data_IF_659450121355
#
_entry.id   IF_659450121355
#
_cell.length_a   1.000
_cell.length_b   1.000
_cell.length_c   1.000
_cell.angle_alpha   90.00
_cell.angle_beta   90.00
_cell.angle_gamma   90.00
#
_symmetry.space_group_name_H-M   'P 1'
#
loop_
_entity.id
_entity.type
_entity.pdbx_description
1 polymer ?
#
# COMPACT_ATOMS: atom_id res chain seq x y z
N UNK A 1 29.68 4.03 20.50
CA UNK A 1 28.99 4.82 19.16
C UNK A 1 29.20 3.91 18.22
N UNK A 2 27.91 3.12 17.64
CA UNK A 2 28.24 1.85 16.42
C UNK A 2 27.55 2.53 15.38
N UNK A 3 28.56 2.69 13.83
CA UNK A 3 28.48 2.95 12.70
C UNK A 3 27.13 2.17 12.13
N UNK A 4 26.41 2.51 11.59
CA UNK A 4 25.65 1.60 10.73
C UNK A 4 26.15 0.75 9.72
N UNK A 5 26.47 -0.21 9.97
CA UNK A 5 26.65 -1.10 8.55
C UNK A 5 26.34 -0.84 7.02
N UNK A 6 27.15 -0.16 6.13
CA UNK A 6 26.04 -0.08 5.20
C UNK A 6 25.39 -1.36 4.61
N UNK A 7 24.32 -1.76 4.93
CA UNK A 7 23.48 -2.83 4.53
C UNK A 7 22.83 -2.99 3.62
N UNK A 8 22.99 -1.98 2.18
CA UNK A 8 23.03 -1.78 1.16
C UNK A 8 24.33 -1.70 0.28
N UNK A 9 25.18 -2.36 0.67
CA UNK A 9 26.62 -2.77 -0.42
C UNK A 9 26.65 -4.11 -1.11
N UNK A 10 25.66 -5.09 -0.43
CA UNK A 10 25.49 -6.26 -1.02
C UNK A 10 24.52 -7.16 -1.60
N UNK A 11 23.57 -6.35 -1.94
CA UNK A 11 22.31 -6.03 -2.13
C UNK A 11 22.41 -6.61 -4.28
N UNK A 12 21.69 -7.47 -4.84
CA UNK A 12 22.08 -7.01 -6.56
C UNK A 12 20.77 -6.04 -6.87
N UNK A 13 21.12 -5.30 -8.20
CA UNK A 13 20.43 -4.59 -8.42
C UNK A 13 20.28 -4.21 -9.81
N UNK A 14 19.29 -4.00 -10.23
CA UNK A 14 18.48 -3.75 -11.36
C UNK A 14 19.40 -2.70 -12.04
N UNK A 15 19.19 -2.29 -13.20
CA UNK A 15 19.88 -1.08 -14.09
C UNK A 15 18.47 0.13 -13.75
N UNK A 16 17.85 0.33 -12.84
CA UNK A 16 16.45 1.18 -13.18
C UNK A 16 17.03 2.66 -13.35
N UNK A 17 16.84 3.76 -13.55
CA UNK A 17 17.26 5.30 -14.19
C UNK A 17 17.23 5.55 -12.30
N UNK A 18 17.61 6.77 -12.25
CA UNK A 18 17.74 7.86 -11.36
C UNK A 18 16.47 8.40 -11.08
N UNK A 19 15.80 8.37 -9.87
CA UNK A 19 14.96 9.59 -9.58
C UNK A 19 14.78 10.20 -8.34
N UNK A 20 15.23 11.04 -8.40
CA UNK A 20 14.77 12.32 -7.44
C UNK A 20 14.37 12.67 -6.54
N UNK A 21 13.80 12.31 -5.31
CA UNK A 21 12.90 12.87 -4.39
C UNK A 21 13.62 13.63 -3.13
N UNK A 22 13.42 15.30 -2.90
CA UNK A 22 13.96 16.21 -2.47
C UNK A 22 15.56 15.92 -2.55
N UNK A 23 16.05 15.59 -1.13
CA UNK A 23 17.01 15.09 -0.25
C UNK A 23 17.93 14.13 -1.27
N UNK A 24 17.07 12.75 -1.64
CA UNK A 24 17.00 11.18 -2.08
C UNK A 24 17.06 11.00 -3.18
N UNK A 25 17.78 9.95 -3.86
CA UNK A 25 17.39 9.27 -5.43
C UNK A 25 17.08 7.91 -4.75
N UNK A 26 15.83 7.52 -5.92
CA UNK A 26 15.90 6.19 -5.96
C UNK A 26 16.43 5.64 -7.17
N UNK A 27 16.66 4.34 -7.25
CA UNK A 27 17.39 3.65 -8.52
C UNK A 27 18.71 3.93 -8.92
N UNK A 28 19.08 3.99 -10.02
CA UNK A 28 20.53 3.81 -10.38
C UNK A 28 21.71 3.28 -9.09
N UNK A 29 21.52 2.22 -8.62
CA UNK A 29 22.44 2.09 -7.89
C UNK A 29 22.50 2.64 -5.95
N UNK A 30 21.75 3.63 -6.22
CA UNK A 30 21.20 4.37 -4.74
C UNK A 30 20.58 3.42 -3.63
N UNK A 31 21.41 3.39 -1.97
CA UNK A 31 20.16 2.73 -1.48
C UNK A 31 18.81 2.34 -1.54
N UNK A 32 18.34 1.43 -1.19
CA UNK A 32 17.06 1.25 -0.83
C UNK A 32 16.28 1.74 0.12
N UNK A 33 15.84 2.47 -0.73
CA UNK A 33 15.18 3.83 0.30
C UNK A 33 13.81 3.09 1.48
N UNK A 34 14.02 3.21 2.62
CA UNK A 34 12.43 2.83 3.32
C UNK A 34 11.61 4.11 3.33
N UNK A 35 10.16 3.94 3.00
CA UNK A 35 9.26 4.73 3.27
C UNK A 35 7.94 4.47 4.00
N UNK A 36 7.19 5.66 4.71
CA UNK A 36 6.20 5.17 5.71
C UNK A 36 4.99 6.01 5.31
N UNK A 37 3.73 5.95 6.09
CA UNK A 37 2.33 7.02 5.66
C UNK A 37 2.19 7.50 6.99
N UNK A 38 2.06 8.60 7.35
CA UNK A 38 1.24 8.77 8.22
C UNK A 38 0.02 8.09 8.59
N UNK A 39 -0.58 7.94 9.78
CA UNK A 39 -1.98 7.33 9.83
C UNK A 39 -3.01 8.26 10.61
N UNK A 40 -2.06 9.81 10.96
CA UNK A 40 -3.09 10.85 11.72
C UNK A 40 -3.87 11.82 11.24
N UNK A 41 -5.19 11.79 11.32
CA UNK A 41 -6.05 13.26 9.97
C UNK A 41 -4.69 14.22 9.68
N UNK A 42 -4.60 13.98 8.16
CA UNK A 42 -3.81 15.51 7.99
C UNK A 42 -4.18 17.02 8.36
N UNK A 43 -5.48 17.09 8.82
CA UNK A 43 -6.12 18.29 9.34
C UNK A 43 -5.78 18.68 10.92
N UNK A 44 -5.01 17.52 11.81
CA UNK A 44 -4.47 17.82 13.02
C UNK A 44 -3.43 17.76 12.70
N UNK A 45 -2.66 18.68 12.34
CA UNK A 45 -1.67 19.48 11.99
C UNK A 45 -0.31 19.11 13.27
N UNK A 46 -0.85 19.26 14.85
CA UNK A 46 0.33 18.74 15.87
C UNK A 46 0.75 17.27 15.72
N UNK A 47 -0.32 16.27 15.74
CA UNK A 47 -0.11 15.13 16.04
C UNK A 47 0.41 14.45 14.12
N UNK A 48 0.09 15.33 13.55
CA UNK A 48 0.65 14.60 11.55
C UNK A 48 2.00 15.25 11.87
N UNK A 49 2.70 16.12 12.34
CA UNK A 49 3.60 16.75 13.06
C UNK A 49 4.55 16.25 13.56
N UNK A 50 3.89 15.47 14.58
CA UNK A 50 4.57 14.59 15.84
C UNK A 50 5.00 12.90 15.09
N UNK A 51 3.73 12.53 14.46
CA UNK A 51 4.09 11.40 13.66
C UNK A 51 5.27 11.67 12.32
N UNK A 52 5.72 12.63 12.08
CA UNK A 52 6.28 12.71 10.67
C UNK A 52 7.48 12.62 11.32
N UNK A 53 7.75 13.12 12.52
CA UNK A 53 9.09 13.37 13.28
C UNK A 53 9.22 12.19 13.56
N UNK A 54 8.43 11.62 13.87
CA UNK A 54 8.08 9.85 15.11
C UNK A 54 9.15 9.17 13.92
N UNK A 55 8.18 9.50 12.51
CA UNK A 55 8.86 8.48 11.08
C UNK A 55 10.22 8.66 10.80
N UNK A 56 10.77 9.97 10.88
CA UNK A 56 11.91 10.22 10.67
C UNK A 56 13.03 10.00 11.27
N UNK A 57 12.67 10.21 12.58
CA UNK A 57 13.64 9.07 13.84
C UNK A 57 13.76 7.61 13.75
N UNK A 58 12.55 7.40 13.04
CA UNK A 58 13.08 5.73 12.39
C UNK A 58 13.80 5.48 11.58
N UNK A 59 13.73 6.13 10.80
CA UNK A 59 14.44 6.69 9.68
C UNK A 59 14.40 6.35 8.23
N UNK A 60 12.39 6.91 8.05
CA UNK A 60 11.65 6.75 7.10
C UNK A 60 12.21 7.79 6.16
N UNK A 61 13.23 8.05 4.54
CA UNK A 61 13.75 8.72 3.89
C UNK A 61 12.26 9.42 3.28
N UNK A 62 11.02 9.08 2.89
CA UNK A 62 10.14 9.63 2.32
C UNK A 62 8.53 9.38 3.32
N UNK A 63 7.93 10.05 3.06
CA UNK A 63 6.88 10.17 4.30
C UNK A 63 5.59 10.52 3.65
N UNK A 64 4.35 9.52 3.86
CA UNK A 64 3.60 9.92 2.79
C UNK A 64 2.31 10.55 3.46
N UNK A 65 1.43 11.55 3.25
CA UNK A 65 0.10 12.19 3.96
C UNK A 65 -1.01 11.85 2.48
N UNK A 66 -2.15 11.90 3.15
CA UNK A 66 -3.34 11.53 2.41
C UNK A 66 -4.17 12.98 2.14
N UNK A 67 -3.76 13.52 1.14
CA UNK A 67 -4.83 14.87 0.84
C UNK A 67 -5.80 14.33 -0.22
N UNK A 68 -7.47 14.45 0.21
CA UNK A 68 -8.20 14.35 -0.64
C UNK A 68 -9.04 15.40 -1.20
N UNK A 69 -8.78 16.90 0.11
CA UNK A 69 -9.33 18.00 0.26
C UNK A 69 -9.33 19.61 -0.03
N UNK A 70 -9.60 20.14 -0.19
CA UNK A 70 -8.76 21.44 0.27
C UNK A 70 -8.12 21.54 1.59
N UNK A 71 -9.12 21.22 2.52
CA UNK A 71 -8.74 21.63 4.03
C UNK A 71 -7.47 21.07 4.36
N UNK A 72 -7.06 20.06 3.74
CA UNK A 72 -6.13 19.02 4.20
C UNK A 72 -4.78 19.76 3.44
N UNK A 73 -5.09 19.88 2.19
CA UNK A 73 -4.24 21.04 1.80
C UNK A 73 -3.42 22.08 2.43
N UNK A 74 -4.61 22.77 3.19
CA UNK A 74 -4.02 23.77 3.97
C UNK A 74 -3.13 23.70 5.07
N UNK A 75 -3.92 22.34 5.41
CA UNK A 75 -3.22 21.73 6.71
C UNK A 75 -1.57 21.21 6.90
N UNK A 76 -1.65 20.91 5.55
CA UNK A 76 -0.43 20.39 4.82
C UNK A 76 0.74 21.90 4.46
N UNK A 77 0.44 22.57 4.21
CA UNK A 77 1.28 23.73 4.12
C UNK A 77 1.57 24.27 5.51
N UNK A 78 0.62 24.10 6.65
CA UNK A 78 1.08 24.56 7.98
C UNK A 78 2.00 23.54 8.31
N UNK A 79 1.93 22.17 7.70
CA UNK A 79 2.62 21.13 8.48
C UNK A 79 3.98 21.04 7.99
N UNK A 80 4.11 21.71 6.26
CA UNK A 80 5.49 21.72 5.86
C UNK A 80 6.09 22.94 6.20
N UNK A 81 5.72 24.22 7.01
CA UNK A 81 6.72 25.00 7.65
C UNK A 81 6.92 24.54 8.81
N UNK A 82 7.22 23.21 9.25
CA UNK A 82 7.05 22.63 10.47
C UNK A 82 8.17 21.68 10.20
N UNK A 83 8.63 20.66 9.47
CA UNK A 83 9.26 19.45 8.83
C UNK A 83 9.88 19.98 7.62
N UNK A 84 11.53 19.08 7.68
CA UNK A 84 12.02 19.09 6.71
C UNK A 84 12.42 17.83 5.94
N UNK A 85 11.14 17.18 6.35
CA UNK A 85 10.83 15.79 5.52
C UNK A 85 10.76 15.66 4.79
N UNK A 86 11.23 14.67 3.69
CA UNK A 86 10.75 14.83 2.50
C UNK A 86 9.49 13.69 2.22
N UNK A 87 8.16 14.99 1.85
CA UNK A 87 7.51 14.71 1.44
C UNK A 87 6.20 13.75 0.37
N UNK A 88 5.44 13.03 0.43
CA UNK A 88 4.88 13.08 -0.70
C UNK A 88 3.32 12.86 -0.36
N UNK A 89 2.56 13.02 -1.69
CA UNK A 89 1.08 12.98 -1.08
C UNK A 89 0.70 12.21 -1.73
N UNK A 90 -0.65 11.16 -1.41
CA UNK A 90 -0.96 10.40 -2.13
C UNK A 90 -2.76 10.85 -2.83
N UNK A 91 -3.05 10.90 -4.25
CA UNK A 91 -3.70 11.72 -4.91
C UNK A 91 -4.78 10.43 -5.48
N UNK A 92 -5.68 10.31 -4.52
CA UNK A 92 -6.79 9.25 -4.68
C UNK A 92 -7.70 9.74 -4.97
N UNK A 93 -8.53 10.20 -4.57
CA UNK A 93 -10.16 10.78 -5.05
C UNK A 93 -9.90 11.99 -5.76
N UNK A 94 -9.13 12.81 -5.65
CA UNK A 94 -9.49 14.17 -6.73
C UNK A 94 -7.63 14.68 -6.99
N UNK A 95 -7.73 14.17 -8.45
CA UNK A 95 -5.93 14.47 -9.26
C UNK A 95 -6.17 15.84 -8.86
N UNK A 96 -7.34 16.69 -9.00
CA UNK A 96 -7.25 18.70 -8.82
C UNK A 96 -5.83 18.88 -8.08
N UNK A 97 -6.30 18.19 -6.85
CA UNK A 97 -5.59 18.25 -5.75
C UNK A 97 -3.82 18.73 -5.72
N UNK A 98 -3.33 17.57 -6.81
CA UNK A 98 -1.71 17.99 -7.28
C UNK A 98 -1.56 19.34 -7.61
N UNK A 99 -2.68 20.78 -8.21
CA UNK A 99 -1.93 22.22 -8.03
C UNK A 99 -1.51 22.86 -6.53
N UNK A 100 -2.26 22.50 -5.33
CA UNK A 100 -2.41 22.45 -4.02
C UNK A 100 -0.99 22.17 -3.52
N UNK A 101 -0.89 20.20 -3.89
CA UNK A 101 -0.02 20.24 -3.19
C UNK A 101 1.25 20.03 -3.53
N UNK A 102 2.02 19.77 -5.51
CA UNK A 102 2.83 19.57 -5.23
C UNK A 102 4.01 20.91 -5.23
N UNK A 103 3.32 22.27 -4.65
CA UNK A 103 4.36 23.12 -4.09
C UNK A 103 5.16 22.79 -2.95
N UNK A 104 4.37 21.90 -2.30
CA UNK A 104 4.74 21.47 -0.76
C UNK A 104 5.56 19.88 -0.29
N UNK A 105 5.67 19.58 -1.60
CA UNK A 105 6.31 18.24 -1.76
C UNK A 105 6.84 17.59 -2.65
N UNK A 106 7.96 16.49 -2.25
CA UNK A 106 8.86 16.49 -3.02
C UNK A 106 8.57 14.87 -3.88
N UNK A 107 7.19 14.40 -3.59
CA UNK A 107 6.87 13.62 -4.59
C UNK A 107 4.88 13.80 -4.76
N UNK A 108 4.57 13.15 -5.98
CA UNK A 108 2.88 12.87 -6.05
C UNK A 108 2.35 11.60 -6.29
N UNK A 109 2.04 10.78 -5.80
CA UNK A 109 1.26 9.31 -5.95
C UNK A 109 0.33 9.85 -6.49
N UNK A 110 -0.26 9.25 -7.92
CA UNK A 110 -1.97 8.73 -8.29
C UNK A 110 -1.64 7.35 -8.79
N UNK A 111 -3.45 7.20 -8.64
CA UNK A 111 -4.03 5.48 -8.83
C UNK A 111 -4.59 5.36 -10.25
N UNK A 112 -3.75 4.77 -11.26
CA UNK A 112 -4.58 4.69 -12.31
C UNK A 112 -6.15 4.52 -12.04
N UNK A 113 -6.72 3.43 -11.29
CA UNK A 113 -8.10 3.17 -11.75
C UNK A 113 -8.88 4.24 -10.49
N UNK A 114 -8.35 4.82 -10.18
CA UNK A 114 -9.18 5.78 -9.53
C UNK A 114 -8.92 7.12 -9.83
N UNK A 115 -8.67 7.75 -11.22
CA UNK A 115 -8.86 8.41 -12.54
C UNK A 115 -9.74 8.91 -12.91
N UNK A 116 -11.08 7.77 -12.69
CA UNK A 116 -12.01 7.31 -13.24
C UNK A 116 -13.08 7.95 -12.47
N UNK A 117 -12.85 7.65 -11.15
CA UNK A 117 -13.77 8.16 -10.40
C UNK A 117 -14.25 9.99 -10.47
N UNK A 118 -13.25 10.89 -10.49
CA UNK A 118 -13.72 11.89 -10.67
C UNK A 118 -13.62 12.40 -11.86
N UNK A 119 -14.43 13.75 -12.15
CA UNK A 119 -14.76 14.14 -14.05
C UNK A 119 -14.64 12.76 -14.85
N UNK A 120 -15.70 11.68 -14.83
CA UNK A 120 -15.69 10.31 -15.43
C UNK A 120 -15.83 10.46 -17.19
N UNK A 121 -16.31 11.50 -17.52
CA UNK A 121 -15.93 12.04 -19.05
C UNK A 121 -14.70 12.23 -19.36
N UNK A 122 -14.20 12.61 -18.74
CA UNK A 122 -12.65 13.41 -19.26
C UNK A 122 -11.57 12.51 -19.14
N UNK A 123 -10.76 12.33 -20.44
CA UNK A 123 -10.26 10.54 -20.59
C UNK A 123 -9.02 11.03 -19.81
N UNK A 124 -8.36 9.35 -19.25
CA UNK A 124 -7.42 9.47 -18.24
C UNK A 124 -6.35 10.25 -18.54
N UNK A 125 -6.15 10.42 -20.12
CA UNK A 125 -4.72 10.72 -20.58
C UNK A 125 -4.52 12.35 -19.90
N UNK A 126 -5.41 12.54 -20.41
CA UNK A 126 -5.79 14.55 -20.25
C UNK A 126 -5.48 14.60 -18.47
N UNK A 127 -5.94 13.23 -17.87
CA UNK A 127 -5.79 13.77 -16.23
C UNK A 127 -4.18 13.27 -15.93
N UNK A 128 -3.29 12.28 -16.67
CA UNK A 128 -1.93 12.58 -16.63
C UNK A 128 -1.03 13.69 -17.18
N UNK A 129 -1.72 14.11 -18.13
CA UNK A 129 -0.99 15.05 -19.10
C UNK A 129 -1.22 16.41 -17.60
N UNK A 130 -1.98 16.93 -17.19
CA UNK A 130 -2.19 17.61 -16.15
C UNK A 130 -1.48 17.65 -15.02
N UNK A 131 -1.22 15.91 -14.40
CA UNK A 131 -0.58 15.85 -13.09
C UNK A 131 0.86 16.05 -13.96
N UNK A 132 0.95 15.93 -14.82
CA UNK A 132 2.86 15.88 -15.34
C UNK A 132 2.84 17.23 -15.42
N UNK A 133 2.29 18.24 -16.45
CA UNK A 133 2.35 19.72 -16.17
C UNK A 133 2.96 20.31 -14.88
N UNK A 134 2.00 19.80 -13.89
CA UNK A 134 1.96 20.42 -12.08
C UNK A 134 3.31 19.96 -11.54
N UNK A 135 3.37 18.41 -11.94
CA UNK A 135 4.52 17.85 -11.55
C UNK A 135 5.78 18.18 -12.15
N UNK A 136 6.46 18.88 -13.28
CA UNK A 136 7.13 19.53 -13.92
C UNK A 136 7.65 20.78 -13.81
N UNK A 137 6.33 21.40 -13.23
CA UNK A 137 6.26 22.90 -12.61
C UNK A 137 7.45 22.85 -11.42
N UNK A 138 6.87 21.95 -10.50
CA UNK A 138 7.32 22.02 -9.15
C UNK A 138 8.36 21.02 -8.58
N UNK A 139 8.88 20.75 -9.68
CA UNK A 139 10.14 19.81 -9.36
C UNK A 139 10.11 18.68 -8.38
N UNK A 140 8.13 18.22 -8.53
CA UNK A 140 7.90 16.85 -8.27
C UNK A 140 8.23 15.34 -8.94
N UNK A 141 8.64 14.37 -8.22
CA UNK A 141 8.42 13.22 -8.74
C UNK A 141 7.04 12.40 -8.44
N UNK A 142 6.95 11.61 -9.20
CA UNK A 142 5.85 10.97 -9.27
C UNK A 142 5.81 9.61 -9.23
N UNK A 143 4.86 8.74 -8.48
CA UNK A 143 4.42 7.07 -8.81
C UNK A 143 3.15 7.14 -9.20
N UNK A 144 3.04 6.06 -10.05
CA UNK A 144 2.13 5.73 -10.74
C UNK A 144 2.19 4.43 -9.75
N UNK A 145 0.59 4.12 -8.97
CA UNK A 145 0.68 3.59 -7.99
C UNK A 145 -0.43 2.69 -8.38
N UNK A 146 -0.12 1.25 -9.07
CA UNK A 146 -1.59 0.14 -9.03
C UNK A 146 -1.79 -1.13 -7.88
N UNK A 147 -2.83 -1.12 -7.46
CA UNK A 147 -3.73 -2.16 -6.56
C UNK A 147 -4.60 -3.16 -7.43
N UNK A 148 -5.00 -4.16 -7.11
CA UNK A 148 -5.46 -5.21 -7.65
C UNK A 148 -6.98 -4.54 -7.04
N UNK A 149 -6.99 -4.36 -5.98
CA UNK A 149 -8.24 -3.74 -5.67
C UNK A 149 -9.10 -2.16 -6.31
N UNK A 150 -7.91 -1.52 -7.38
CA UNK A 150 -8.78 -0.20 -7.83
C UNK A 150 -7.74 -0.72 -9.45
N UNK A 151 -8.29 -1.25 -10.24
CA UNK A 151 -7.56 -1.85 -11.41
C UNK A 151 -9.17 -1.28 -12.56
N UNK A 152 -9.20 -0.03 -13.29
CA UNK A 152 -10.14 0.45 -14.25
C UNK A 152 -11.42 -1.00 -14.87
N UNK A 153 -12.50 -0.81 -14.66
CA UNK A 153 -13.41 -1.63 -14.63
C UNK A 153 -13.14 -2.35 -16.39
N UNK A 154 -13.21 -1.13 -17.18
CA UNK A 154 -13.38 -1.49 -18.42
C UNK A 154 -12.15 -2.13 -18.98
N UNK A 155 -11.01 -1.79 -18.36
CA UNK A 155 -9.48 -2.20 -18.94
C UNK A 155 -9.28 -4.58 -17.82
N UNK A 156 -10.37 -3.87 -16.77
CA UNK A 156 -10.50 -5.76 -16.66
C UNK A 156 -10.99 -6.59 -16.85
N UNK A 157 -12.38 -6.07 -17.56
CA UNK A 157 -13.14 -6.53 -18.75
C UNK A 157 -13.04 -7.48 -19.92
N UNK A 158 -11.47 -7.04 -20.16
CA UNK A 158 -10.62 -6.81 -21.69
C UNK A 158 -10.11 -9.08 -21.53
N UNK A 159 -9.95 -9.30 -20.10
CA UNK A 159 -9.18 -10.34 -19.41
C UNK A 159 -10.06 -11.30 -19.23
N UNK A 160 -9.39 -12.36 -19.00
CA UNK A 160 -9.97 -13.50 -18.02
C UNK A 160 -10.09 -12.82 -16.51
N UNK A 161 -11.80 -13.50 -16.15
CA UNK A 161 -12.21 -12.64 -14.74
C UNK A 161 -10.93 -13.46 -13.88
N UNK A 162 -10.60 -14.57 -14.06
CA UNK A 162 -9.41 -14.95 -13.34
C UNK A 162 -7.87 -14.76 -13.51
N UNK A 163 -7.95 -13.92 -14.42
CA UNK A 163 -6.46 -13.27 -14.39
C UNK A 163 -6.46 -11.75 -13.90
N UNK A 164 -6.23 -11.94 -12.72
CA UNK A 164 -5.94 -10.61 -11.83
C UNK A 164 -4.57 -10.35 -12.24
N UNK A 165 -3.72 -10.63 -12.87
CA UNK A 165 -2.12 -10.27 -12.91
C UNK A 165 -2.26 -9.05 -14.48
N UNK A 166 -2.18 -9.86 -15.62
CA UNK A 166 -2.63 -9.26 -16.69
C UNK A 166 -2.98 -7.68 -16.82
N UNK A 167 -4.61 -7.70 -16.11
CA UNK A 167 -4.93 -6.01 -16.28
C UNK A 167 -4.07 -5.17 -15.25
N UNK A 168 -3.39 -5.41 -14.10
CA UNK A 168 -2.41 -4.64 -13.43
C UNK A 168 -1.53 -4.01 -14.12
N UNK A 169 -0.89 -5.02 -14.78
CA UNK A 169 0.40 -4.84 -16.08
C UNK A 169 0.32 -3.89 -16.92
N UNK A 170 -0.74 -4.27 -17.64
CA UNK A 170 -1.30 -3.10 -18.93
C UNK A 170 -1.54 -2.02 -18.26
N UNK A 171 -2.61 -1.88 -17.02
CA UNK A 171 -2.84 -0.65 -16.42
C UNK A 171 -1.29 0.17 -16.20
N UNK A 172 -0.52 -0.37 -15.68
CA UNK A 172 1.42 0.18 -15.23
C UNK A 172 2.10 0.60 -16.43
N UNK A 173 1.65 -0.31 -17.47
CA UNK A 173 2.42 -0.17 -18.60
C UNK A 173 1.96 1.35 -19.63
N UNK A 174 0.72 1.05 -20.09
CA UNK A 174 0.09 2.10 -20.45
C UNK A 174 -0.08 3.41 -19.95
N UNK A 175 0.35 3.69 -18.81
CA UNK A 175 0.62 4.89 -17.89
C UNK A 175 1.93 5.50 -18.22
N UNK A 176 3.07 4.22 -18.30
CA UNK A 176 4.36 4.90 -18.44
C UNK A 176 4.48 5.19 -19.74
N UNK A 177 3.63 4.24 -20.96
CA UNK A 177 3.81 4.78 -22.60
C UNK A 177 3.62 6.06 -22.54
N UNK A 178 2.55 6.68 -21.79
CA UNK A 178 1.80 7.73 -21.66
C UNK A 178 3.18 8.84 -21.22
N UNK A 179 3.57 8.69 -20.33
CA UNK A 179 4.69 9.55 -19.51
C UNK A 179 5.59 9.57 -20.51
N UNK A 180 6.61 8.38 -20.93
CA UNK A 180 7.61 8.39 -21.70
C UNK A 180 7.26 9.30 -23.13
N UNK A 181 6.02 9.07 -23.72
CA UNK A 181 5.37 10.20 -24.71
C UNK A 181 5.84 11.78 -24.09
N UNK A 182 5.00 11.60 -22.82
CA UNK A 182 5.07 13.12 -22.72
C UNK A 182 6.99 13.66 -21.85
N UNK A 183 7.72 13.03 -22.30
CA UNK A 183 9.05 12.77 -21.59
C UNK A 183 9.66 13.26 -20.40
N UNK A 184 8.21 12.73 -19.89
CA UNK A 184 8.71 13.13 -17.93
C UNK A 184 9.06 11.85 -17.69
N UNK A 185 10.04 11.81 -16.86
CA UNK A 185 10.87 10.63 -16.58
C UNK A 185 11.25 10.23 -15.27
N UNK A 186 10.64 11.32 -14.56
CA UNK A 186 11.19 11.42 -12.77
C UNK A 186 9.73 10.54 -11.73
N UNK A 187 9.73 9.47 -12.69
CA UNK A 187 8.78 8.77 -11.96
C UNK A 187 9.50 6.97 -11.20
N UNK A 188 8.47 6.31 -10.24
CA UNK A 188 8.29 5.17 -10.26
C UNK A 188 7.14 4.62 -10.24
N UNK A 189 7.63 3.00 -10.57
CA UNK A 189 5.90 2.42 -10.17
C UNK A 189 5.99 1.48 -8.74
N UNK A 190 4.16 1.40 -8.58
CA UNK A 190 4.36 0.12 -7.48
C UNK A 190 3.03 -0.46 -8.23
N UNK A 191 3.43 -2.00 -8.25
CA UNK A 191 2.06 -2.85 -8.25
C UNK A 191 2.27 -3.83 -6.95
N UNK A 192 0.81 -3.21 -6.16
CA UNK A 192 0.79 -3.83 -5.15
C UNK A 192 -0.66 -5.07 -4.93
N UNK A 193 -0.72 -5.99 -4.14
CA UNK A 193 -1.65 -6.85 -3.75
C UNK A 193 -1.07 -7.26 -2.58
N UNK A 194 -2.41 -7.92 -1.39
CA UNK A 194 -2.51 -8.37 -0.53
C UNK A 194 -1.83 -9.53 -0.35
N UNK A 195 -1.53 -10.61 -1.29
CA UNK A 195 -1.44 -11.99 -1.46
C UNK A 195 0.55 -11.51 -2.02
N UNK A 196 1.27 -12.14 -1.26
CA UNK A 196 3.04 -12.12 -1.91
C UNK A 196 3.04 -12.75 -2.96
N UNK A 197 2.27 -13.72 -3.60
CA UNK A 197 2.76 -14.42 -4.74
C UNK A 197 2.61 -13.81 -6.26
N UNK A 198 1.15 -12.85 -5.86
CA UNK A 198 0.89 -12.16 -6.37
C UNK A 198 1.86 -10.89 -6.91
N UNK A 199 1.91 -10.15 -5.89
CA UNK A 199 3.05 -8.94 -5.61
C UNK A 199 4.27 -10.21 -6.21
N UNK A 200 5.14 -11.19 -5.80
CA UNK A 200 5.85 -11.33 -6.51
C UNK A 200 6.04 -11.43 -7.99
N UNK A 201 4.68 -11.96 -8.91
CA UNK A 201 4.79 -12.34 -10.12
C UNK A 201 4.63 -10.90 -10.72
N UNK A 202 4.00 -10.06 -10.27
CA UNK A 202 3.93 -8.19 -10.93
C UNK A 202 4.92 -7.86 -11.18
N UNK A 203 5.73 -7.91 -10.26
CA UNK A 203 7.32 -6.98 -10.13
C UNK A 203 8.10 -7.30 -10.82
N UNK A 204 7.87 -8.82 -10.84
CA UNK A 204 9.14 -9.94 -12.16
C UNK A 204 8.69 -9.21 -13.16
N UNK A 205 7.75 -9.32 -13.60
CA UNK A 205 6.79 -9.31 -15.02
C UNK A 205 7.00 -7.93 -15.39
N UNK A 206 6.83 -7.26 -15.21
CA UNK A 206 7.15 -5.84 -15.12
C UNK A 206 8.20 -5.29 -15.22
N UNK A 207 9.46 -5.73 -13.82
CA UNK A 207 10.73 -5.54 -14.48
C UNK A 207 11.54 -5.72 -15.99
N UNK A 208 10.77 -7.56 -15.78
CA UNK A 208 11.46 -7.33 -17.36
C UNK A 208 10.62 -6.43 -18.79
N UNK A 209 9.68 -6.54 -18.70
CA UNK A 209 8.86 -5.48 -19.67
C UNK A 209 9.74 -3.93 -19.26
N UNK A 210 9.79 -3.39 -18.32
CA UNK A 210 10.38 -1.73 -17.85
C UNK A 210 11.92 -1.93 -17.29
N UNK A 211 12.76 -2.91 -18.02
CA UNK A 211 14.11 -3.10 -16.73
C UNK A 211 14.87 -1.92 -16.40
N UNK A 212 14.44 -0.39 -16.91
CA UNK A 212 14.93 0.70 -16.70
C UNK A 212 13.87 1.93 -15.11
N UNK A 213 12.65 1.55 -14.84
CA UNK A 213 11.75 2.00 -13.99
C UNK A 213 12.17 1.50 -13.19
N UNK A 214 12.16 2.71 -11.70
CA UNK A 214 12.66 2.33 -10.49
C UNK A 214 10.97 1.48 -9.97
N UNK A 215 11.41 0.47 -8.79
CA UNK A 215 10.35 0.05 -8.30
C UNK A 215 9.87 0.58 -6.72
N UNK A 216 8.99 0.84 -6.04
CA UNK A 216 8.34 1.14 -5.08
C UNK A 216 7.58 -0.21 -4.59
N UNK A 217 7.98 -1.44 -3.60
CA UNK A 217 7.69 -2.38 -3.21
C UNK A 217 6.69 -2.11 -2.23
N UNK A 218 5.66 -3.39 -2.24
CA UNK A 218 4.87 -3.33 -0.50
C UNK A 218 4.37 -4.39 -1.02
N UNK A 219 4.19 -5.04 -0.26
CA UNK A 219 2.21 -5.59 0.25
C UNK A 219 1.45 -4.76 0.46
N UNK A 220 0.17 -4.44 -0.16
CA UNK A 220 -0.70 -3.65 0.54
C UNK A 220 -1.51 -4.54 2.08
N UNK A 221 -1.65 -4.30 2.52
CA UNK A 221 -2.66 -5.18 3.80
C UNK A 221 -2.28 -6.41 4.31
N UNK A 222 -0.63 -5.91 4.88
CA UNK A 222 0.19 -7.34 5.26
C UNK A 222 -0.47 -7.76 6.54
N UNK A 223 -1.36 -6.73 7.16
CA UNK A 223 -2.11 -7.45 8.43
C UNK A 223 -1.22 -6.73 9.44
N UNK A 224 -1.27 -7.46 10.87
CA UNK A 224 -1.13 -7.26 11.76
C UNK A 224 0.42 -7.57 12.07
N UNK A 225 1.42 -7.12 13.34
CA UNK A 225 2.72 -8.34 13.83
C UNK A 225 2.43 -9.47 14.44
N UNK A 226 3.11 -10.62 13.94
CA UNK A 226 4.06 -10.67 13.38
C UNK A 226 3.99 -10.96 11.87
N UNK A 227 2.76 -11.59 11.74
CA UNK A 227 2.12 -12.12 10.50
C UNK A 227 2.51 -10.87 9.47
N UNK A 228 1.74 -10.14 9.52
CA UNK A 228 2.32 -8.88 8.46
C UNK A 228 3.77 -8.52 8.10
N UNK A 229 4.74 -8.92 8.82
CA UNK A 229 5.91 -8.98 8.83
C UNK A 229 6.23 -9.94 7.84
N UNK A 230 5.88 -10.92 8.03
CA UNK A 230 6.49 -12.61 7.49
C UNK A 230 5.92 -12.07 6.50
N UNK A 231 4.67 -11.77 5.64
CA UNK A 231 4.49 -11.74 4.83
C UNK A 231 4.51 -11.09 3.56
N UNK A 232 5.00 -9.86 4.59
CA UNK A 232 6.11 -8.88 3.60
C UNK A 232 7.08 -9.18 3.09
N UNK A 233 8.08 -10.01 4.16
CA UNK A 233 9.29 -10.40 4.22
C UNK A 233 9.69 -11.50 2.97
N UNK A 234 8.25 -12.55 2.85
CA UNK A 234 8.55 -13.25 2.03
C UNK A 234 8.46 -12.79 0.51
N UNK A 235 7.59 -11.41 -0.11
CA UNK A 235 7.58 -10.78 -1.09
C UNK A 235 9.01 -10.51 -1.43
N UNK A 236 9.39 -10.00 -0.34
CA UNK A 236 10.84 -8.91 -0.59
C UNK A 236 12.23 -9.83 -0.83
N UNK A 237 12.10 -11.00 0.19
CA UNK A 237 13.34 -11.88 -0.39
C UNK A 237 13.14 -12.24 -1.66
N UNK A 238 12.47 -12.77 -2.48
CA UNK A 238 12.04 -12.89 -3.57
C UNK A 238 12.31 -12.00 -4.69
N UNK A 239 12.15 -10.81 -4.21
CA UNK A 239 11.86 -9.80 -5.24
C UNK A 239 13.72 -8.78 -5.13
N UNK A 240 13.63 -8.60 -4.32
CA UNK A 240 15.51 -7.76 -3.46
C UNK A 240 16.47 -8.83 -3.75
N UNK A 241 15.86 -9.67 -3.67
CA UNK A 241 16.85 -11.13 -3.61
C UNK A 241 17.60 -11.21 -5.49
N UNK A 242 16.55 -10.65 -6.14
CA UNK A 242 17.00 -10.42 -7.78
C UNK A 242 17.48 -9.39 -8.07
N UNK A 243 17.27 -8.38 -7.40
CA UNK A 243 17.43 -7.28 -7.63
C UNK A 243 16.65 -5.93 -7.97
N UNK A 244 15.08 -6.79 -7.83
CA UNK A 244 13.94 -5.98 -8.27
C UNK A 244 13.60 -5.21 -6.86
N UNK A 245 13.40 -4.08 -6.70
CA UNK A 245 12.86 -2.73 -5.87
C UNK A 245 14.10 -2.02 -5.42
N UNK A 246 13.56 -0.28 -5.66
CA UNK A 246 14.44 0.51 -5.12
C UNK A 246 13.67 1.26 -3.98
N UNK A 247 12.80 1.28 -3.87
CA UNK A 247 12.39 1.78 -2.17
C UNK A 247 11.08 0.76 -2.09
N UNK A 248 10.89 0.71 -0.62
CA UNK A 248 10.12 -0.07 -0.15
C UNK A 248 9.27 0.62 1.05
N UNK A 249 8.40 -0.17 1.22
CA UNK A 249 6.91 0.31 2.12
C UNK A 249 6.75 -0.69 3.03
N UNK A 250 6.85 -0.94 4.38
CA UNK A 250 6.02 -1.97 5.11
C UNK A 250 4.66 -1.71 5.52
N UNK A 251 3.30 -2.53 4.92
CA UNK A 251 1.76 -2.01 5.18
C UNK A 251 1.63 -2.59 6.09
N UNK A 252 1.63 -2.26 7.87
CA UNK A 252 1.28 -3.06 9.08
C UNK A 252 0.30 -2.12 9.59
N UNK A 253 -0.56 -2.84 10.39
CA UNK A 253 -1.71 -2.43 10.71
C UNK A 253 -1.42 -2.41 12.41
N UNK A 254 -1.51 -0.77 12.58
CA UNK A 254 -0.55 -0.79 14.00
C UNK A 254 -1.40 0.75 14.39
N UNK A 255 -1.80 0.66 15.99
CA UNK A 255 -2.15 2.03 16.36
C UNK A 255 -0.55 3.04 16.16
N UNK A 256 -1.58 4.26 15.70
CA UNK A 256 -1.16 5.57 15.56
C UNK A 256 0.69 5.98 16.32
N UNK A 257 0.80 5.86 17.16
CA UNK A 257 1.69 6.03 18.05
C UNK A 257 3.02 5.05 17.90
N UNK A 258 2.50 3.61 17.30
CA UNK A 258 3.34 2.41 16.77
C UNK A 258 3.88 2.67 15.74
N UNK A 259 3.87 3.75 14.13
CA UNK A 259 3.89 3.66 13.27
C UNK A 259 5.11 4.00 12.74
N UNK A 260 5.76 4.16 13.51
CA UNK A 260 7.70 3.75 13.38
C UNK A 260 8.13 1.94 13.33
N UNK A 261 7.28 1.29 13.77
CA UNK A 261 7.06 -0.23 13.15
C UNK A 261 7.42 -0.41 11.97
N UNK A 262 6.32 0.07 11.41
CA UNK A 262 6.93 -0.19 9.92
C UNK A 262 7.99 0.15 9.09
N UNK A 263 8.76 1.25 9.55
CA UNK A 263 10.20 1.59 9.37
C UNK A 263 11.39 0.72 9.72
N UNK A 264 11.15 0.43 11.22
CA UNK A 264 11.93 -0.67 11.56
C UNK A 264 11.73 -1.90 11.13
N UNK A 265 10.91 -2.28 10.80
CA UNK A 265 10.36 -3.46 10.06
C UNK A 265 10.77 -3.73 8.28
N UNK A 266 10.65 -3.00 8.13
CA UNK A 266 11.63 -2.57 6.73
C UNK A 266 13.21 -2.18 6.48
N UNK A 267 13.37 -1.91 7.99
CA UNK A 267 15.61 -1.95 7.70
C UNK A 267 15.45 -3.57 8.33
N UNK A 268 14.97 -4.26 8.65
CA UNK A 268 14.81 -5.83 9.20
C UNK A 268 15.16 -6.45 8.24
N UNK A 269 13.97 -6.43 7.23
CA UNK A 269 13.83 -7.47 6.66
C UNK A 269 14.67 -6.50 5.13
N UNK A 270 15.62 -5.72 5.00
CA UNK A 270 16.70 -5.55 4.58
C UNK A 270 17.97 -5.58 4.40
N UNK A 271 17.93 -5.82 6.04
CA UNK A 271 19.12 -6.28 6.81
C UNK A 271 19.19 -7.80 6.67
N UNK A 272 17.90 -8.74 6.33
CA UNK A 272 18.27 -9.95 7.30
C UNK A 272 18.22 -10.68 5.16
N UNK A 273 17.89 -9.86 4.00
CA UNK A 273 17.86 -9.98 2.95
C UNK A 273 19.68 -9.92 2.56
N UNK A 274 19.99 -9.08 3.07
CA UNK A 274 21.44 -8.37 2.87
C UNK A 274 22.55 -9.91 3.23
N UNK A 275 21.83 -10.04 4.74
CA UNK A 275 22.62 -11.14 4.91
C UNK A 275 22.52 -12.35 4.71
N UNK A 276 21.76 -12.61 3.63
CA UNK A 276 21.23 -14.10 2.45
C UNK A 276 20.27 -15.00 3.46
N UNK A 277 19.64 -14.38 5.01
CA UNK A 277 18.40 -15.38 5.22
C UNK A 277 17.43 -15.05 4.60
N UNK A 278 16.67 -16.35 4.78
CA UNK A 278 15.30 -17.17 4.05
C UNK A 278 14.31 -17.71 5.15
N UNK A 279 13.39 -17.11 4.83
CA UNK A 279 12.09 -17.86 5.60
C UNK A 279 12.06 -19.48 5.19
N UNK A 280 11.86 -20.48 5.95
CA UNK A 280 11.90 -21.31 5.23
C UNK A 280 10.60 -21.66 4.85
N UNK A 281 10.71 -22.95 3.82
CA UNK A 281 9.27 -22.99 2.89
C UNK A 281 8.12 -23.31 3.18
N UNK A 282 7.75 -23.50 4.73
CA UNK A 282 6.59 -23.59 5.27
C UNK A 282 5.79 -22.10 5.90
N UNK A 283 6.69 -20.99 5.83
CA UNK A 283 5.77 -20.04 6.48
C UNK A 283 4.52 -19.35 5.62
N UNK A 284 3.66 -19.85 4.45
CA UNK A 284 2.92 -19.90 3.48
C UNK A 284 1.68 -21.50 3.69
N UNK A 285 2.00 -22.22 4.29
CA UNK A 285 1.37 -23.05 4.38
C UNK A 285 0.29 -23.59 4.83
N UNK A 286 -1.13 -22.97 4.04
CA UNK A 286 -1.97 -23.51 4.23
C UNK A 286 -2.92 -22.89 5.64
N UNK A 287 -4.38 -23.09 6.05
CA UNK A 287 -4.97 -22.30 7.27
C UNK A 287 -5.75 -20.99 6.95
N UNK A 288 -5.90 -20.19 8.57
CA UNK A 288 -6.44 -19.09 8.37
C UNK A 288 -5.91 -17.83 7.89
N UNK A 289 -5.95 -17.10 7.12
CA UNK A 289 -5.62 -16.11 6.64
C UNK A 289 -6.27 -14.48 6.98
N UNK A 290 -5.87 -14.37 7.87
CA UNK A 290 -6.26 -12.91 8.20
C UNK A 290 -5.51 -11.21 7.58
N UNK A 291 -6.32 -10.87 6.46
CA UNK A 291 -5.69 -9.60 6.31
C UNK A 291 -6.08 -8.05 6.57
N UNK A 292 -5.53 -7.46 6.54
CA UNK A 292 -6.12 -6.05 7.36
C UNK A 292 -5.44 -4.86 6.69
N UNK A 293 -6.23 -3.63 5.76
CA UNK A 293 -5.11 -2.19 5.83
C UNK A 293 -4.48 -1.71 6.58
N UNK A 294 -3.78 -1.65 6.31
CA UNK A 294 -2.61 -0.25 7.68
C UNK A 294 -3.29 0.30 7.57
N UNK A 295 -3.34 0.97 9.16
CA UNK A 295 -3.55 2.52 9.32
C UNK A 295 -3.04 3.22 9.01
N UNK A 296 -3.97 4.20 7.93
CA UNK A 296 -3.67 5.60 7.98
C UNK A 296 -4.54 6.45 7.65
N UNK A 297 -4.35 7.48 7.60
CA UNK A 297 -4.99 8.93 7.79
C UNK A 297 -6.38 8.65 7.34
N UNK A 298 -7.21 8.01 6.50
CA UNK A 298 -8.47 7.60 5.53
C UNK A 298 -9.06 6.65 6.52
N UNK A 299 -8.45 6.21 7.89
CA UNK A 299 -9.50 5.42 8.54
C UNK A 299 -10.34 6.05 9.55
N UNK A 300 -11.87 5.39 9.48
CA UNK A 300 -12.65 6.47 9.73
C UNK A 300 -13.43 6.31 11.20
N UNK A 301 -12.64 5.37 11.67
CA UNK A 301 -12.61 5.10 13.05
C UNK A 301 -11.77 3.95 13.88
N UNK A 302 -10.81 4.52 15.04
CA UNK A 302 -9.71 4.21 15.24
C UNK A 302 -9.59 2.40 15.91
N UNK A 303 -11.14 2.52 16.34
CA UNK A 303 -11.71 1.04 16.90
C UNK A 303 -11.36 -0.06 15.77
N UNK A 304 -11.40 0.29 14.60
CA UNK A 304 -10.86 -0.26 13.27
C UNK A 304 -9.73 -1.56 14.13
N UNK A 305 -8.41 -1.01 14.75
CA UNK A 305 -7.13 -1.71 15.20
C UNK A 305 -7.49 -2.78 15.76
N UNK A 306 -8.46 -2.34 17.15
CA UNK A 306 -8.75 -2.81 18.28
C UNK A 306 -9.73 -3.86 17.42
N UNK A 307 -10.64 -3.94 16.36
CA UNK A 307 -11.30 -5.07 15.52
C UNK A 307 -10.20 -5.88 15.21
N UNK A 308 -9.67 -5.39 14.65
CA UNK A 308 -8.60 -6.08 13.87
C UNK A 308 -7.66 -7.84 14.68
N UNK A 309 -7.24 -7.01 15.92
CA UNK A 309 -6.76 -7.56 17.06
C UNK A 309 -7.72 -8.95 17.69
N UNK A 310 -9.07 -8.43 18.03
CA UNK A 310 -9.88 -9.23 18.78
C UNK A 310 -10.68 -10.29 17.37
N UNK A 311 -10.21 -9.86 16.09
CA UNK A 311 -10.69 -10.45 15.35
C UNK A 311 -9.57 -12.13 15.08
N UNK A 312 -7.93 -11.50 15.32
CA UNK A 312 -7.24 -12.34 15.55
C UNK A 312 -7.26 -13.52 16.58
N UNK A 313 -7.57 -12.83 17.42
CA UNK A 313 -7.77 -13.41 18.97
C UNK A 313 -9.30 -14.22 18.86
N UNK A 314 -10.55 -14.28 18.50
CA UNK A 314 -11.75 -14.98 18.09
C UNK A 314 -11.45 -16.28 16.86
N UNK A 315 -10.41 -15.79 16.51
CA UNK A 315 -10.68 -16.95 15.21
C UNK A 315 -9.13 -17.97 15.34
N UNK A 316 -8.40 -17.66 16.74
CA UNK A 316 -7.28 -18.69 16.75
C UNK A 316 -7.94 -20.08 16.65
N UNK A 317 -9.28 -20.72 16.63
CA UNK A 317 -9.43 -22.13 16.72
C UNK A 317 -10.01 -22.64 15.02
N UNK A 318 -9.46 -21.68 14.46
CA UNK A 318 -10.18 -21.74 13.25
C UNK A 318 -8.58 -22.01 12.18
N UNK A 319 -7.50 -22.21 12.64
CA UNK A 319 -6.52 -21.91 12.65
C UNK A 319 -5.96 -22.91 11.37
N UNK A 320 -6.58 -23.57 11.38
CA UNK A 320 -6.48 -25.14 10.35
C UNK A 320 -7.23 -25.17 9.41
N UNK A 321 -7.97 -23.94 9.23
CA UNK A 321 -8.93 -24.10 8.11
C UNK A 321 -8.47 -22.71 6.83
N UNK A 322 -8.57 -23.07 5.57
CA UNK A 322 -8.03 -22.39 4.74
C UNK A 322 -9.56 -21.25 4.36
N UNK A 323 -9.50 -20.26 4.86
CA UNK A 323 -10.13 -19.36 5.13
C UNK A 323 -9.48 -17.90 5.09
N UNK A 324 -9.90 -17.09 4.40
CA UNK A 324 -9.60 -15.95 4.26
C UNK A 324 -10.25 -14.95 4.93
N UNK A 325 -9.93 -14.16 5.95
CA UNK A 325 -10.63 -13.40 6.72
C UNK A 325 -10.32 -11.58 6.36
N UNK A 326 -11.19 -10.44 5.40
CA UNK A 326 -10.39 -8.94 5.13
C UNK A 326 -10.87 -8.12 6.52
N UNK A 327 -10.08 -7.43 6.67
CA UNK A 327 -10.64 -6.38 7.67
C UNK A 327 -10.17 -5.09 7.10
N UNK A 328 -11.15 -4.00 6.95
CA UNK A 328 -10.41 -2.79 6.18
C UNK A 328 -10.77 -1.46 6.76
N UNK A 329 -9.84 -0.55 7.43
CA UNK A 329 -10.26 0.40 8.11
C UNK A 329 -11.17 1.52 7.76
N UNK A 330 -11.33 1.75 5.93
CA UNK A 330 -11.46 2.65 5.55
C UNK A 330 -12.64 2.22 3.99
N UNK A 331 -13.38 2.97 3.22
CA UNK A 331 -14.49 2.60 2.14
C UNK A 331 -13.47 2.78 0.93
N UNK A 332 -12.30 3.39 1.25
CA UNK A 332 -11.34 3.73 -0.01
C UNK A 332 -10.75 1.96 -0.75
N UNK A 333 -10.55 1.46 -0.07
CA UNK A 333 -9.50 -0.05 -0.88
C UNK A 333 -10.88 -0.96 0.12
N UNK A 334 -11.71 -0.66 1.04
CA UNK A 334 -12.16 -1.48 2.03
C UNK A 334 -13.28 -2.61 1.25
N UNK A 335 -14.34 -1.42 -0.29
CA UNK A 335 -15.07 -2.85 -0.52
C UNK A 335 -14.37 -3.49 -1.27
N UNK A 336 -13.38 -3.44 -2.14
CA UNK A 336 -12.66 -4.40 -3.38
C UNK A 336 -11.78 -5.47 -2.79
N UNK A 337 -10.98 -4.64 -1.73
CA UNK A 337 -10.19 -6.09 -0.60
C UNK A 337 -10.91 -6.99 -0.18
N UNK A 338 -12.15 -6.84 0.36
CA UNK A 338 -13.35 -7.43 1.35
C UNK A 338 -13.92 -8.29 0.29
N UNK A 339 -13.98 -8.27 -1.23
CA UNK A 339 -14.94 -8.79 -2.46
C UNK A 339 -14.25 -10.32 -2.41
N UNK A 340 -12.84 -10.14 -2.08
CA UNK A 340 -11.57 -11.18 -2.46
C UNK A 340 -11.58 -12.46 -1.39
N UNK A 341 -12.55 -12.08 -0.28
CA UNK A 341 -12.14 -12.55 0.66
C UNK A 341 -13.22 -13.76 0.98
N UNK A 342 -13.12 -14.53 1.87
CA UNK A 342 -14.63 -15.54 2.25
C UNK A 342 -15.28 -14.88 2.98
N UNK A 343 -14.66 -13.84 4.20
CA UNK A 343 -15.19 -12.86 5.44
C UNK A 343 -14.31 -11.32 4.99
N UNK A 344 -15.44 -10.88 4.40
CA UNK A 344 -14.97 -9.16 4.68
C UNK A 344 -15.76 -7.95 5.24
N UNK A 345 -15.15 -7.49 6.28
CA UNK A 345 -15.39 -6.56 7.40
C UNK A 345 -14.99 -5.26 6.77
N UNK A 346 -15.57 -4.23 6.29
CA UNK A 346 -14.91 -2.68 6.08
C UNK A 346 -15.56 -1.85 6.97
N UNK A 347 -14.57 -1.15 7.86
CA UNK A 347 -15.36 0.08 8.29
C UNK A 347 -15.82 1.37 8.13
N UNK A 348 -16.88 1.50 8.69
CA UNK A 348 -17.48 2.88 8.44
C UNK A 348 -17.09 3.89 9.82
N UNK A 349 -18.07 5.10 10.14
CA UNK A 349 -17.66 5.67 11.21
C UNK A 349 -18.38 5.15 12.27
N UNK A 350 -19.42 4.70 12.09
CA UNK A 350 -20.57 4.22 13.21
C UNK A 350 -20.18 2.80 13.03
N UNK A 351 -20.21 2.26 12.34
CA UNK A 351 -20.92 0.37 11.88
C UNK A 351 -19.75 -0.21 11.14
N UNK A 352 -19.99 -1.51 10.93
CA UNK A 352 -18.93 -2.36 10.46
C UNK A 352 -19.68 -2.72 9.37
N UNK A 353 -19.61 -3.09 8.02
CA UNK A 353 -19.94 -3.59 7.19
C UNK A 353 -19.55 -5.24 6.96
N UNK A 354 -20.11 -5.94 7.01
CA UNK A 354 -20.13 -7.71 6.76
C UNK A 354 -20.20 -8.19 5.71
N UNK A 355 -19.50 -8.63 4.83
CA UNK A 355 -19.91 -9.47 3.63
C UNK A 355 -18.98 -10.84 3.64
N UNK A 356 -19.41 -12.00 2.18
CA UNK A 356 -19.09 -12.98 2.39
C UNK A 356 -18.96 -13.06 1.09
N UNK A 357 -17.71 -12.92 0.26
CA UNK A 357 -16.97 -12.86 -0.87
C UNK A 357 -17.88 -11.25 -1.15
N UNK A 358 -18.57 -11.28 -2.20
CA UNK A 358 -18.76 -10.27 -3.31
C UNK A 358 -20.36 -9.76 -2.47
N UNK A 359 -20.56 -10.76 -1.43
CA UNK A 359 -22.37 -10.46 -0.79
C UNK A 359 -22.26 -10.20 -0.02
N UNK A 360 -22.78 -8.49 0.29
CA UNK A 360 -23.54 -8.11 1.71
C UNK A 360 -23.88 -9.04 2.31
N UNK A 361 -23.70 -8.80 3.75
CA UNK A 361 -24.23 -9.80 4.78
C UNK A 361 -25.26 -8.85 5.65
N UNK A 362 -24.65 -7.82 5.86
CA UNK A 362 -25.43 -6.27 6.45
C UNK A 362 -24.26 -5.16 7.29
N UNK A 363 -24.69 -4.52 7.96
CA UNK A 363 -24.19 -3.50 8.79
C UNK A 363 -24.33 -3.40 10.32
N UNK A 364 -23.30 -3.56 10.78
CA UNK A 364 -23.20 -4.00 12.21
C UNK A 364 -22.49 -2.85 13.33
N UNK A 365 -23.06 -2.16 14.44
CA UNK A 365 -22.37 -2.18 15.55
C UNK A 365 -21.02 -2.58 15.79
N UNK A 366 -20.02 -1.92 15.92
CA UNK A 366 -18.83 -2.38 16.53
C UNK A 366 -18.35 -3.71 17.81
N UNK A 367 -19.90 -2.74 18.45
CA UNK A 367 -19.98 -4.25 19.71
C UNK A 367 -20.76 -5.31 19.43
N UNK A 368 -21.37 -5.32 18.53
CA UNK A 368 -22.55 -6.75 17.68
C UNK A 368 -21.37 -7.31 16.70
N UNK A 369 -20.78 -6.88 15.99
CA UNK A 369 -20.01 -7.24 14.92
C UNK A 369 -19.60 -9.09 15.28
N UNK A 370 -18.69 -9.44 16.16
CA UNK A 370 -17.61 -10.26 16.57
C UNK A 370 -18.40 -11.40 16.75
N UNK A 371 -19.86 -11.65 17.57
CA UNK A 371 -20.78 -12.67 17.73
C UNK A 371 -20.86 -13.28 16.12
N UNK A 372 -21.36 -12.37 15.16
CA UNK A 372 -21.78 -12.03 14.11
C UNK A 372 -21.07 -12.91 12.99
N UNK A 373 -19.74 -12.17 13.11
CA UNK A 373 -18.96 -13.04 12.73
C UNK A 373 -18.21 -14.52 12.60
N UNK A 374 -18.08 -14.49 13.87
CA UNK A 374 -17.98 -15.92 14.25
C UNK A 374 -19.13 -16.87 13.53
N UNK A 375 -20.28 -16.58 13.85
CA UNK A 375 -21.68 -17.54 13.12
C UNK A 375 -21.02 -17.77 11.65
N UNK A 376 -20.51 -16.59 10.95
CA UNK A 376 -20.38 -16.59 9.58
C UNK A 376 -18.94 -17.74 9.37
N UNK A 377 -18.14 -17.47 10.73
CA UNK A 377 -17.14 -18.50 10.34
C UNK A 377 -17.30 -19.81 10.60
N UNK A 378 -18.57 -20.50 11.54
CA UNK A 378 -18.20 -21.62 12.22
C UNK A 378 -19.63 -21.91 10.78
N UNK A 379 -20.71 -21.13 10.32
CA UNK A 379 -21.13 -22.17 9.10
C UNK A 379 -20.29 -22.31 7.88
N UNK A 380 -19.15 -21.39 7.77
CA UNK A 380 -17.75 -21.87 6.51
C UNK A 380 -17.11 -22.69 6.64
N UNK A 381 -17.08 -22.95 8.11
CA UNK A 381 -16.44 -24.08 8.71
C UNK A 381 -16.75 -25.59 8.48
N UNK A 382 -18.10 -25.67 8.59
CA UNK A 382 -18.88 -26.40 8.54
C UNK A 382 -19.60 -27.19 6.95
N UNK A 383 -19.49 -26.23 6.32
CA UNK A 383 -19.68 -26.28 4.55
C UNK A 383 -18.62 -26.86 4.29
N UNK A 384 -17.03 -26.44 4.72
CA UNK A 384 -15.67 -27.10 3.85
C UNK A 384 -15.68 -28.78 4.46
N UNK A 385 -16.19 -28.37 5.75
CA UNK A 385 -16.09 -29.73 6.51
C UNK A 385 -17.06 -31.11 5.68
N UNK A 386 -17.88 -30.57 5.20
CA UNK A 386 -18.64 -31.26 4.81
C UNK A 386 -18.57 -32.21 3.13
N UNK A 387 -17.32 -31.56 2.24
CA UNK A 387 -16.92 -32.14 1.07
C UNK A 387 -15.72 -32.44 1.16
N UNK A 388 -15.25 -33.00 1.95
CA UNK A 388 -14.29 -34.02 1.93
C UNK A 388 -14.94 -35.44 2.85
#
# INVERSE_FOLDING_TARGET
>A
MNQPLNANSTLPRNPTRSVKIGSITIGAGAPIAVQSMCATKTTDIDATVAQIIDLQQAGAEVIRLAVDKSTEAKALASIREQVDANLTVDLQENYRMAEKVAPLVEKIRYNPGHLYHHEKRKPWQDKVRYLVDIAGSNDCAMRVGVNAGSVDPALSDRFDPEDSISPMIESALSHCDLLDELGFYRYCVSLKDSDPAKVIQLNQRFAELRPKIPLHLGVTEAGMPPGGIIKTRIAFEALIGQGIGDTIRVSLTLPNDRKGDEVTAGFDILSAIARGERLGSGALDGGLNIISCPSCSRVENEAFVDLAEQVKEMTEYAQDYDITIAVMGCRVNGPGETDDADLGLWCAPRFVNLKKGGIPLGAYPYDEILPILKEQLDQLISTKSTID
#
